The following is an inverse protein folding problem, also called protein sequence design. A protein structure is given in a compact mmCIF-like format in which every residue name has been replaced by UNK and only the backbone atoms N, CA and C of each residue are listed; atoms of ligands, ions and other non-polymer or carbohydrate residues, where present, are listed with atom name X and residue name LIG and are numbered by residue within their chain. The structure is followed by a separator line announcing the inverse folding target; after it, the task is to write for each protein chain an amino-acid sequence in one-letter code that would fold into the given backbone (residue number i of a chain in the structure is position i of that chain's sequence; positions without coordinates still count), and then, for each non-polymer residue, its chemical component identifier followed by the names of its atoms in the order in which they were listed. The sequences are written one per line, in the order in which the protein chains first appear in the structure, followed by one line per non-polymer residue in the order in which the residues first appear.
data_IF_711187516685
#
_entry.id   IF_711187516685
#
_cell.length_a   1.000
_cell.length_b   1.000
_cell.length_c   1.000
_cell.angle_alpha   90.00
_cell.angle_beta   90.00
_cell.angle_gamma   90.00
#
_symmetry.space_group_name_H-M   'P 1'
#
loop_
_entity.id
_entity.type
_entity.pdbx_description
1 polymer ?
#
# COMPACT_ATOMS: atom_id res chain seq x y z
N UNK A 1 3.29 17.49 6.96
CA UNK A 1 3.86 16.42 7.96
C UNK A 1 5.62 15.66 6.89
N UNK A 2 6.07 16.09 7.34
CA UNK A 2 7.24 15.15 7.22
C UNK A 2 7.94 14.10 7.66
N UNK A 3 7.31 12.44 7.28
CA UNK A 3 7.83 11.50 7.74
C UNK A 3 7.44 10.60 7.21
N UNK A 4 6.85 11.19 5.74
CA UNK A 4 6.07 9.45 4.97
C UNK A 4 7.05 9.70 3.57
N UNK A 5 7.94 9.66 3.49
CA UNK A 5 8.91 8.73 2.02
C UNK A 5 9.46 7.69 2.24
N UNK A 6 8.69 6.73 0.96
CA UNK A 6 9.08 5.43 1.31
C UNK A 6 9.40 4.40 -0.46
N UNK A 7 10.15 3.92 -0.56
CA UNK A 7 10.39 3.68 -1.81
C UNK A 7 9.23 2.57 -2.34
N UNK A 8 8.54 1.99 -1.51
CA UNK A 8 7.04 1.26 -1.48
C UNK A 8 6.00 1.45 -0.16
N UNK A 9 4.74 1.64 -0.94
CA UNK A 9 3.71 1.99 -0.18
C UNK A 9 2.45 0.93 -0.63
N UNK A 10 2.02 0.39 0.73
CA UNK A 10 0.69 -0.66 0.54
C UNK A 10 -0.33 -0.18 1.48
N UNK A 11 -1.34 0.12 0.74
CA UNK A 11 -2.65 0.86 1.18
C UNK A 11 -3.73 -0.19 1.21
N UNK A 12 -3.71 -0.42 2.32
CA UNK A 12 -5.31 -1.17 2.82
C UNK A 12 -6.48 -0.06 2.80
N UNK A 13 -7.42 -0.91 2.00
CA UNK A 13 -8.86 0.32 2.71
C UNK A 13 -9.60 -0.90 3.04
N UNK A 14 -11.36 -0.47 3.27
CA UNK A 14 -12.65 -1.37 3.40
C UNK A 14 -12.67 -1.49 1.41
N UNK A 15 -13.12 -2.30 1.04
CA UNK A 15 -13.04 -2.39 -0.46
C UNK A 15 -14.40 -2.09 -0.91
N UNK A 16 -15.72 -1.92 0.24
CA UNK A 16 -17.41 -1.38 -0.08
C UNK A 16 -17.21 -0.25 0.28
N UNK A 17 -16.12 0.54 1.11
CA UNK A 17 -16.60 2.15 2.17
C UNK A 17 -16.18 3.05 0.78
N UNK A 18 -17.33 3.79 -0.05
CA UNK A 18 -17.44 4.88 -0.46
C UNK A 18 -16.66 5.97 0.13
N UNK A 19 -16.51 6.37 1.43
CA UNK A 19 -15.75 6.86 1.81
C UNK A 19 -14.27 6.91 2.10
N UNK A 20 -14.21 5.54 1.91
CA UNK A 20 -12.48 5.33 2.00
C UNK A 20 -11.95 5.30 0.48
N UNK A 21 -12.79 5.65 -0.34
CA UNK A 21 -12.34 5.62 -2.13
C UNK A 21 -12.23 6.87 -2.21
N UNK A 22 -13.00 7.87 -1.77
CA UNK A 22 -13.03 9.17 -1.56
C UNK A 22 -11.80 10.11 -1.17
N UNK A 23 -11.91 9.43 0.51
CA UNK A 23 -10.56 10.14 0.97
C UNK A 23 -9.00 9.40 0.20
N UNK A 24 -8.90 8.14 -0.64
CA UNK A 24 -7.90 7.59 -1.43
C UNK A 24 -7.84 8.27 -2.59
N UNK A 25 -8.96 8.82 -3.42
CA UNK A 25 -8.84 9.77 -4.34
C UNK A 25 -8.40 10.91 -3.84
N UNK A 26 -8.60 11.36 -2.93
CA UNK A 26 -8.10 13.22 -2.29
C UNK A 26 -6.66 12.89 -1.82
N UNK A 27 -6.35 11.47 -1.58
CA UNK A 27 -4.64 11.69 -1.06
C UNK A 27 -3.94 11.52 -2.25
N UNK A 28 -4.00 10.72 -2.98
CA UNK A 28 -3.32 10.42 -4.45
C UNK A 28 -2.95 11.37 -5.19
N UNK A 29 -4.42 12.97 -5.45
CA UNK A 29 -4.48 13.86 -5.98
C UNK A 29 -3.77 15.12 -4.93
N UNK A 30 -3.46 14.73 -3.73
CA UNK A 30 -2.50 15.86 -3.23
C UNK A 30 -1.13 15.93 -3.57
N UNK A 31 -0.69 17.25 -3.55
CA UNK A 31 0.23 17.58 -4.63
C UNK A 31 1.45 17.23 -3.04
N UNK A 32 1.49 16.88 -2.60
CA UNK A 32 2.90 16.15 -0.97
C UNK A 32 2.85 14.83 -2.08
N UNK A 33 1.83 13.84 -1.51
CA UNK A 33 1.36 12.98 -2.16
C UNK A 33 2.14 12.57 -3.64
N UNK A 34 2.22 13.24 -4.80
CA UNK A 34 2.51 13.50 -6.22
C UNK A 34 4.43 13.84 -5.89
N UNK A 35 4.90 14.05 -4.44
CA UNK A 35 6.29 14.22 -4.66
C UNK A 35 6.80 13.25 -4.02
N UNK A 36 6.08 12.02 -3.44
CA UNK A 36 6.81 10.63 -2.74
C UNK A 36 7.65 9.93 -4.02
N UNK A 37 8.48 9.68 -3.41
CA UNK A 37 9.33 8.34 -4.71
C UNK A 37 8.54 7.26 -4.76
N UNK A 38 8.05 6.80 -4.02
CA UNK A 38 7.11 5.13 -4.08
C UNK A 38 5.82 6.23 -5.10
N UNK A 39 5.38 7.03 -4.99
CA UNK A 39 3.90 7.44 -5.86
C UNK A 39 4.81 8.06 -7.06
N UNK A 40 5.72 8.67 -7.39
CA UNK A 40 6.43 8.53 -8.66
C UNK A 40 6.83 7.14 -9.41
N UNK A 41 7.41 6.75 -8.77
CA UNK A 41 8.25 5.40 -9.18
C UNK A 41 6.57 4.54 -9.47
N UNK A 42 5.11 4.64 -9.41
CA UNK A 42 4.67 3.47 -9.36
C UNK A 42 4.59 2.83 -8.42
N UNK A 43 5.35 2.33 -6.88
CA UNK A 43 5.59 1.75 -6.18
C UNK A 43 4.62 1.86 -5.30
N UNK A 44 2.82 2.29 -5.27
CA UNK A 44 1.79 2.25 -4.91
C UNK A 44 0.81 0.70 -4.87
N UNK A 45 0.58 0.25 -3.66
CA UNK A 45 0.30 -1.28 -4.09
C UNK A 45 -0.99 -1.26 -3.30
N UNK A 46 -2.36 -1.51 -3.83
CA UNK A 46 -3.89 -0.92 -2.90
C UNK A 46 -3.97 -3.32 -2.77
N UNK A 47 -3.73 -2.72 -1.08
CA UNK A 47 -4.09 -4.63 -0.58
C UNK A 47 -5.40 -5.06 0.10
N UNK A 48 -5.89 -6.12 0.09
CA UNK A 48 -7.05 -6.77 1.02
C UNK A 48 -6.93 -6.22 2.40
N UNK A 49 -7.48 -5.68 2.70
CA UNK A 49 -7.66 -4.62 4.64
C UNK A 49 -8.02 -5.80 5.38
N UNK A 50 -8.51 -7.43 4.98
CA UNK A 50 -8.81 -8.14 6.05
C UNK A 50 -7.41 -8.92 6.37
N UNK A 51 -7.02 -9.54 5.14
CA UNK A 51 -5.47 -10.23 5.06
C UNK A 51 -4.29 -8.91 5.90
N UNK A 52 -4.94 -7.60 5.48
CA UNK A 52 -3.85 -7.03 6.05
C UNK A 52 -3.82 -6.32 7.81
N UNK A 53 -5.02 -6.21 7.94
CA UNK A 53 -5.64 -5.57 9.45
C UNK A 53 -6.11 -6.54 10.42
N UNK A 54 -6.97 -7.65 9.77
CA UNK A 54 -7.60 -8.63 10.58
C UNK A 54 -7.19 -9.98 10.68
N UNK A 55 -6.44 -10.54 9.55
CA UNK A 55 -6.01 -11.83 9.75
C UNK A 55 -5.24 -12.64 10.99
N UNK A 56 -5.00 -11.63 11.83
CA UNK A 56 -4.90 -12.21 13.63
C UNK A 56 -4.07 -13.44 14.06
N UNK A 57 -3.49 -14.26 12.93
CA UNK A 57 -3.02 -14.91 13.43
C UNK A 57 -1.87 -15.53 12.17
N UNK A 58 -1.42 -16.63 12.31
CA UNK A 58 0.05 -17.01 11.57
C UNK A 58 -0.48 -17.19 9.74
N UNK A 59 -1.28 -17.33 9.79
CA UNK A 59 -2.27 -17.45 8.40
C UNK A 59 -2.20 -15.75 7.34
N UNK A 60 -2.46 -15.01 8.45
CA UNK A 60 -2.45 -13.72 8.17
C UNK A 60 -1.05 -13.34 7.74
N UNK A 61 -0.19 -13.78 8.85
CA UNK A 61 1.12 -12.76 8.61
C UNK A 61 2.00 -13.51 7.29
N UNK A 62 1.84 -15.05 7.20
CA UNK A 62 2.40 -15.27 5.98
C UNK A 62 2.45 -15.18 4.59
N UNK A 63 0.65 -14.52 4.05
CA UNK A 63 -0.04 -14.50 3.33
C UNK A 63 0.63 -12.56 3.14
N UNK A 64 0.37 -12.02 4.09
CA UNK A 64 1.62 -10.50 3.85
C UNK A 64 2.91 -10.79 3.52
N UNK A 65 3.57 -11.57 4.26
CA UNK A 65 4.93 -11.78 3.56
C UNK A 65 5.17 -12.14 2.65
N UNK A 66 4.44 -13.39 1.59
CA UNK A 66 4.30 -13.74 0.31
C UNK A 66 3.81 -12.58 -0.60
N UNK A 67 3.07 -11.46 -0.03
CA UNK A 67 2.67 -10.32 -0.85
C UNK A 67 3.97 -8.92 -0.96
N UNK A 68 4.46 -8.71 0.25
CA UNK A 68 5.65 -8.28 0.23
C UNK A 68 6.78 -8.73 -0.54
N UNK A 69 7.07 -10.09 0.04
CA UNK A 69 7.87 -11.06 -1.17
C UNK A 69 7.94 -10.77 -2.90
N UNK A 70 6.65 -11.09 -3.26
CA UNK A 70 6.41 -10.63 -4.94
C UNK A 70 6.65 -9.27 -5.08
N UNK A 71 6.24 -8.33 -4.20
CA UNK A 71 6.38 -7.03 -4.86
C UNK A 71 7.98 -6.46 -5.10
N UNK A 72 8.79 -6.55 -3.84
CA UNK A 72 10.16 -6.31 -3.53
C UNK A 72 10.92 -6.43 -4.38
N UNK A 73 10.71 -7.98 -4.68
CA UNK A 73 11.64 -8.99 -5.45
C UNK A 73 11.55 -8.82 -6.73
N UNK A 74 9.88 -8.40 -7.16
CA UNK A 74 9.63 -8.27 -8.49
C UNK A 74 10.68 -7.00 -9.18
N UNK A 75 11.11 -6.09 -8.42
CA UNK A 75 11.51 -4.49 -8.51
C UNK A 75 13.46 -5.11 -8.40
N UNK A 76 13.48 -6.58 -8.20
CA UNK A 76 15.24 -6.91 -8.46
C UNK A 76 15.63 -7.16 -9.33
N UNK A 77 16.67 -6.03 -10.16
CA UNK A 77 16.97 -6.62 -11.87
C UNK A 77 18.06 -7.94 -11.30
N UNK A 78 17.68 -8.23 -12.68
CA UNK A 78 18.65 -9.86 -13.30
C UNK A 78 19.83 -9.62 -12.88
#
# INVERSE_FOLDING_TARGET
MPVVDADLFFIFQRADSKAAQQNYDKLVRHPFWQQLRAAQDGQVWRVDAVAWSLSGGILGANRMLDEIARVAMADSPS
#
